data_IF_510999273101
#
_entry.id   IF_510999273101
#
_cell.length_a   1.000
_cell.length_b   1.000
_cell.length_c   1.000
_cell.angle_alpha   90.00
_cell.angle_beta   90.00
_cell.angle_gamma   90.00
#
_symmetry.space_group_name_H-M   'P 1'
#
loop_
_entity.id
_entity.type
_entity.pdbx_description
1 polymer ?
#
# COMPACT_ATOMS: atom_id res chain seq x y z
N UNK A 1 4.01 -6.82 17.42
CA UNK A 1 2.63 -6.45 17.43
C UNK A 1 2.22 -5.35 18.07
N UNK A 2 2.74 -4.37 18.43
CA UNK A 2 2.19 -3.37 19.47
C UNK A 2 1.03 -2.42 18.66
N UNK A 3 1.34 -2.09 17.30
CA UNK A 3 0.42 -1.14 16.33
C UNK A 3 -0.78 -1.72 15.91
N UNK A 4 -0.74 -3.32 15.69
CA UNK A 4 -2.29 -4.47 15.48
C UNK A 4 -2.81 -3.72 16.92
N UNK A 5 -2.14 -4.20 17.99
CA UNK A 5 -2.99 -4.17 19.53
C UNK A 5 -3.68 -2.68 19.43
N UNK A 6 -2.47 -1.66 19.64
CA UNK A 6 -3.59 -0.47 20.08
C UNK A 6 -4.21 -0.54 18.82
N UNK A 7 -4.84 -0.54 17.58
CA UNK A 7 -5.50 -0.85 16.91
C UNK A 7 -7.03 -1.73 17.34
N UNK A 8 -6.17 -2.40 17.85
CA UNK A 8 -7.44 -3.40 18.39
C UNK A 8 -7.87 -2.55 19.73
N UNK A 9 -7.42 -2.25 20.45
CA UNK A 9 -7.49 -1.90 21.87
C UNK A 9 -8.50 -0.34 21.52
N UNK A 10 -8.19 0.48 20.63
CA UNK A 10 -8.66 1.35 19.83
C UNK A 10 -10.70 0.92 19.57
N UNK A 11 -10.21 0.31 18.67
CA UNK A 11 -12.03 -0.41 18.12
C UNK A 11 -12.63 -0.61 19.12
N UNK A 12 -12.02 -1.66 20.13
CA UNK A 12 -12.67 -2.16 21.07
C UNK A 12 -13.86 -1.18 22.33
N UNK A 13 -12.91 -0.06 22.51
CA UNK A 13 -13.33 1.41 23.22
C UNK A 13 -13.75 2.45 22.02
N UNK A 14 -14.67 1.58 21.12
CA UNK A 14 -15.47 2.41 20.04
C UNK A 14 -15.18 3.18 19.47
N UNK A 15 -13.75 3.50 19.64
CA UNK A 15 -13.35 4.87 18.61
C UNK A 15 -12.84 4.13 17.15
N UNK A 16 -13.19 5.00 16.16
CA UNK A 16 -12.99 4.95 15.16
C UNK A 16 -11.70 4.63 14.43
N UNK A 17 -11.20 3.40 13.80
CA UNK A 17 -10.32 3.17 13.57
C UNK A 17 -9.61 3.03 11.99
N UNK A 18 -8.90 2.79 11.34
CA UNK A 18 -8.49 3.01 9.94
C UNK A 18 -7.10 2.36 10.17
N UNK A 19 -6.51 1.93 9.10
CA UNK A 19 -4.78 1.63 8.80
C UNK A 19 -4.63 1.83 7.43
N UNK A 20 -3.30 2.56 7.47
CA UNK A 20 -3.01 3.39 6.48
C UNK A 20 -1.57 2.71 5.62
N UNK A 21 -1.86 1.88 4.92
CA UNK A 21 -0.83 1.03 4.03
C UNK A 21 -0.27 1.91 2.90
N UNK A 22 0.95 2.61 3.53
CA UNK A 22 1.49 3.55 2.82
C UNK A 22 3.02 3.47 3.25
N UNK A 23 4.34 3.62 2.01
CA UNK A 23 4.02 3.60 0.77
C UNK A 23 3.21 1.64 0.44
N UNK A 24 2.80 1.98 -0.80
CA UNK A 24 2.47 0.71 -0.84
C UNK A 24 4.00 0.49 -1.88
N UNK A 25 4.23 -0.99 -1.64
CA UNK A 25 5.67 -1.64 -2.31
C UNK A 25 5.29 -2.68 -3.15
N UNK A 26 4.30 -2.54 -4.39
CA UNK A 26 3.86 -3.34 -5.13
C UNK A 26 4.78 -4.84 -5.48
N UNK A 27 3.94 -5.83 -5.33
CA UNK A 27 4.14 -7.16 -5.33
C UNK A 27 5.56 -7.64 -3.90
N UNK A 28 5.60 -6.73 -3.38
CA UNK A 28 6.27 -6.57 -1.91
C UNK A 28 5.78 -6.34 -0.35
N UNK A 29 4.51 -5.63 -0.02
CA UNK A 29 3.63 -4.59 0.53
C UNK A 29 2.76 -6.25 0.49
N UNK A 30 2.21 -7.11 1.51
CA UNK A 30 1.41 -7.94 1.64
C UNK A 30 0.31 -7.45 2.09
N UNK A 31 -0.09 -6.53 1.40
CA UNK A 31 -1.83 -5.88 1.98
C UNK A 31 -2.89 -6.56 2.17
N UNK A 32 -2.67 -7.68 1.09
CA UNK A 32 -3.95 -8.77 1.80
C UNK A 32 -3.83 -9.25 3.05
N UNK A 33 -2.62 -9.60 3.65
CA UNK A 33 -2.30 -10.74 4.61
C UNK A 33 -2.58 -9.38 5.83
N UNK A 34 -2.42 -7.92 5.44
CA UNK A 34 -2.51 -6.92 6.85
C UNK A 34 -3.59 -6.88 6.78
N UNK A 35 -4.77 -6.31 5.79
CA UNK A 35 -6.41 -6.66 5.80
C UNK A 35 -6.80 -8.19 6.10
N UNK A 36 -6.36 -8.92 6.20
CA UNK A 36 -6.94 -10.13 6.65
C UNK A 36 -6.46 -10.29 8.08
N UNK A 37 -5.83 -10.00 8.69
CA UNK A 37 -5.39 -10.33 10.49
C UNK A 37 -5.54 -8.87 11.15
N UNK A 38 -6.51 -7.74 10.41
CA UNK A 38 -7.01 -6.71 11.02
C UNK A 38 -8.28 -6.28 10.74
N UNK A 39 -8.78 -6.42 9.29
CA UNK A 39 -10.46 -5.99 8.98
C UNK A 39 -11.98 -6.67 10.45
N UNK A 40 -11.50 -7.05 11.27
CA UNK A 40 -12.11 -7.75 12.46
C UNK A 40 -11.84 -6.49 13.41
N UNK A 41 -11.05 -5.35 13.08
CA UNK A 41 -11.34 -4.03 14.05
C UNK A 41 -10.53 -3.30 13.72
N UNK A 42 -10.80 -3.31 11.83
CA UNK A 42 -10.08 -1.72 11.48
C UNK A 42 -11.77 -1.27 10.85
N UNK A 43 -12.13 0.00 10.90
CA UNK A 43 -13.41 0.47 10.38
C UNK A 43 -13.44 0.73 8.73
N UNK A 44 -11.77 1.04 8.16
CA UNK A 44 -11.49 1.31 6.75
C UNK A 44 -10.24 1.25 6.71
N UNK A 45 -9.98 1.43 5.09
CA UNK A 45 -8.04 1.28 4.99
C UNK A 45 -7.70 2.43 3.88
N UNK A 46 -6.70 2.80 4.35
CA UNK A 46 -6.24 3.49 3.15
C UNK A 46 -4.98 2.97 2.67
N UNK A 47 -4.59 3.75 1.32
CA UNK A 47 -3.57 3.45 0.38
C UNK A 47 -3.11 4.49 0.03
N UNK A 48 -1.70 4.44 -0.09
CA UNK A 48 -0.60 5.41 -0.55
C UNK A 48 -0.01 4.77 -2.27
N UNK A 49 0.69 5.31 -2.90
CA UNK A 49 1.04 4.99 -4.06
C UNK A 49 2.91 5.15 -3.41
N UNK A 50 3.70 4.04 -3.87
CA UNK A 50 5.18 4.86 -3.45
C UNK A 50 5.61 6.01 -4.69
N UNK A 51 6.13 7.23 -3.65
CA UNK A 51 6.41 8.16 -4.31
C UNK A 51 7.82 8.08 -5.16
N UNK A 52 8.39 8.16 -6.48
CA UNK A 52 9.18 8.49 -7.24
C UNK A 52 9.92 9.78 -7.20
N UNK A 53 11.24 10.41 -6.24
CA UNK A 53 11.33 11.70 -6.54
C UNK A 53 12.82 11.64 -6.88
N UNK A 54 13.42 12.55 -7.41
CA UNK A 54 14.92 12.35 -8.13
C UNK A 54 15.66 12.09 -7.07
N UNK A 55 15.88 12.56 -5.78
CA UNK A 55 16.59 11.90 -5.20
C UNK A 55 16.45 11.02 -4.08
N UNK A 56 15.14 10.12 -4.26
CA UNK A 56 14.78 8.90 -3.67
C UNK A 56 14.95 7.58 -5.01
N UNK A 57 14.71 7.59 -6.16
CA UNK A 57 14.86 6.57 -6.93
C UNK A 57 16.12 5.80 -6.51
N UNK A 58 17.10 5.66 -6.87
CA UNK A 58 18.82 5.42 -6.71
C UNK A 58 18.01 4.18 -5.26
N UNK A 59 17.56 5.05 -4.12
CA UNK A 59 18.10 4.16 -3.25
C UNK A 59 16.70 3.19 -3.04
N UNK A 60 15.79 3.23 -3.59
CA UNK A 60 14.57 2.55 -3.91
C UNK A 60 14.61 1.45 -4.77
N UNK A 61 15.70 1.81 -6.05
CA UNK A 61 16.04 0.51 -7.41
C UNK A 61 17.17 -0.28 -6.51
N UNK A 62 17.74 0.19 -5.60
CA UNK A 62 18.76 -0.07 -5.00
C UNK A 62 18.51 -1.38 -3.74
N UNK A 63 17.59 -0.89 -3.00
CA UNK A 63 16.82 -1.73 -2.14
C UNK A 63 16.15 -2.68 -2.74
N UNK A 64 15.23 -2.61 -3.77
CA UNK A 64 14.29 -3.16 -4.85
C UNK A 64 15.48 -4.81 -5.10
N UNK A 65 16.59 -4.00 -6.34
CA UNK A 65 17.92 -5.12 -6.34
C UNK A 65 18.30 -5.60 -5.56
N UNK A 66 18.72 -5.12 -4.44
CA UNK A 66 19.35 -6.46 -3.52
C UNK A 66 18.29 -7.19 -2.95
N UNK A 67 16.84 -6.90 -2.53
CA UNK A 67 16.07 -7.82 -1.25
C UNK A 67 15.25 -8.41 -2.40
N UNK A 68 14.83 -8.30 -3.85
CA UNK A 68 13.50 -8.29 -4.27
C UNK A 68 14.12 -8.35 -5.80
N UNK A 69 15.24 -9.13 -5.97
CA UNK A 69 15.60 -8.85 -7.50
C UNK A 69 14.75 -9.12 -8.70
N UNK A 70 13.57 -9.99 -8.49
CA UNK A 70 12.64 -10.75 -9.05
C UNK A 70 11.48 -9.61 -9.98
N UNK A 71 11.57 -8.85 -8.74
CA UNK A 71 10.67 -7.58 -9.07
C UNK A 71 11.18 -6.38 -10.14
N UNK A 72 12.74 -6.14 -10.34
CA UNK A 72 12.99 -5.00 -10.51
C UNK A 72 12.74 -4.71 -11.99
N UNK A 73 12.82 -5.50 -12.64
CA UNK A 73 12.16 -4.92 -13.89
C UNK A 73 10.96 -4.38 -14.01
N UNK A 74 9.46 -4.69 -12.72
CA UNK A 74 8.57 -3.81 -12.68
C UNK A 74 9.24 -2.54 -12.14
N UNK A 75 9.76 -2.23 -11.05
CA UNK A 75 10.17 -1.05 -10.31
C UNK A 75 10.71 -0.10 -11.65
N UNK A 76 11.45 -0.95 -12.28
CA UNK A 76 12.11 -0.02 -13.44
C UNK A 76 10.73 0.77 -14.54
N UNK A 77 10.10 -0.35 -15.17
CA UNK A 77 9.17 0.42 -15.77
C UNK A 77 7.88 0.90 -15.12
N UNK A 78 7.48 0.90 -13.55
CA UNK A 78 6.66 1.64 -13.03
C UNK A 78 7.11 3.10 -12.94
N UNK A 79 9.13 3.84 -12.80
CA UNK A 79 9.20 4.54 -13.38
C UNK A 79 9.04 5.64 -14.78
N UNK A 80 8.42 4.70 -15.71
CA UNK A 80 8.27 4.86 -17.07
C UNK A 80 7.13 5.23 -17.64
N UNK A 81 6.13 4.49 -17.00
CA UNK A 81 4.75 3.93 -17.39
C UNK A 81 3.67 4.17 -16.21
N UNK A 82 3.36 5.27 -16.49
CA UNK A 82 2.23 5.53 -15.04
C UNK A 82 0.83 4.48 -15.06
N UNK A 83 0.37 3.94 -16.24
CA UNK A 83 -0.31 2.97 -16.40
C UNK A 83 -0.19 1.67 -15.14
N UNK A 84 0.74 1.54 -14.91
CA UNK A 84 1.02 0.41 -13.94
C UNK A 84 0.76 0.66 -12.52
N UNK A 85 0.58 2.08 -12.58
CA UNK A 85 -0.25 2.53 -11.10
C UNK A 85 -1.56 2.29 -11.30
N UNK A 86 -2.04 2.73 -12.46
CA UNK A 86 -3.88 2.69 -12.81
C UNK A 86 -4.04 1.14 -12.20
N UNK A 87 -3.06 0.04 -12.58
CA UNK A 87 -3.84 -1.26 -12.73
C UNK A 87 -3.71 -1.95 -11.26
N UNK A 88 -2.79 -1.54 -10.82
CA UNK A 88 -2.28 -1.51 -9.29
C UNK A 88 -3.44 -1.15 -8.43
N UNK A 89 -3.85 0.19 -8.82
CA UNK A 89 -5.16 1.30 -8.13
C UNK A 89 -6.45 0.02 -8.39
N UNK A 90 -6.45 -0.53 -9.60
CA UNK A 90 -8.04 -1.15 -9.77
C UNK A 90 -7.77 -2.53 -9.18
N UNK A 91 -6.60 -3.62 -8.75
CA UNK A 91 -6.43 -4.41 -8.16
C UNK A 91 -7.02 -4.11 -6.67
N UNK A 92 -6.38 -3.14 -6.15
CA UNK A 92 -6.61 -2.86 -4.91
C UNK A 92 -8.24 -2.44 -4.36
N UNK A 93 -8.59 -1.89 -5.39
CA UNK A 93 -10.36 -1.86 -5.26
C UNK A 93 -11.27 -3.00 -5.57
N UNK A 94 -10.82 -4.06 -6.35
CA UNK A 94 -11.57 -4.63 -6.53
C UNK A 94 -11.34 -5.61 -5.40
N UNK A 95 -9.69 -5.67 -4.91
CA UNK A 95 -9.94 -6.56 -3.56
C UNK A 95 -10.72 -6.42 -2.78
N UNK A 96 -10.97 -4.87 -2.19
CA UNK A 96 -11.68 -3.95 -1.17
C UNK A 96 -12.96 -4.19 -1.44
N UNK A 97 -13.77 -4.43 -2.63
CA UNK A 97 -14.97 -4.61 -3.59
C UNK A 97 -15.84 -6.23 -3.36
N UNK A 98 -14.38 -7.07 -3.05
CA UNK A 98 -14.59 -8.54 -3.06
C UNK A 98 -14.75 -8.51 -1.84
N UNK A 99 -14.22 -8.37 -0.86
CA UNK A 99 -14.02 -7.83 0.35
C UNK A 99 -14.99 -7.63 1.22
N UNK A 100 -15.72 -6.92 0.46
CA UNK A 100 -16.87 -5.82 1.44
C UNK A 100 -16.24 -4.56 2.35
N UNK A 101 -15.28 -4.26 1.95
CA UNK A 101 -14.37 -3.35 2.69
C UNK A 101 -14.26 -1.65 2.89
N UNK A 102 -14.45 -1.11 3.30
CA UNK A 102 -13.95 0.45 3.42
C UNK A 102 -12.75 1.25 2.86
N UNK A 103 -12.59 1.45 1.76
CA UNK A 103 -11.15 1.20 1.41
C UNK A 103 -11.55 2.83 0.36
N UNK A 104 -9.91 4.01 0.71
CA UNK A 104 -10.02 4.79 0.13
C UNK A 104 -7.97 4.56 -0.33
N UNK A 105 -8.29 5.46 -1.63
CA UNK A 105 -7.30 5.26 -2.54
C UNK A 105 -6.70 6.36 -2.97
N UNK A 106 -5.68 6.76 -2.14
CA UNK A 106 -4.65 8.20 -1.77
C UNK A 106 -3.73 7.71 -2.90
N UNK A 107 -3.65 7.48 -4.08
CA UNK A 107 -2.76 7.67 -5.42
C UNK A 107 -2.45 9.40 -5.64
N UNK A 108 -1.39 9.57 -6.59
CA UNK A 108 -1.06 9.88 -7.26
C UNK A 108 -0.64 11.51 -6.36
N UNK A 109 -0.72 11.57 -5.10
CA UNK A 109 -0.13 12.55 -4.40
C UNK A 109 1.31 13.30 -4.43
N UNK A 110 1.20 14.31 -4.61
CA UNK A 110 2.63 15.26 -4.80
C UNK A 110 3.61 15.14 -6.11
N UNK A 111 3.29 14.87 -6.97
CA UNK A 111 3.55 14.76 -8.49
C UNK A 111 4.56 13.54 -8.91
N UNK A 112 4.52 13.41 -10.03
CA UNK A 112 5.51 12.56 -10.65
C UNK A 112 6.64 13.44 -11.14
N UNK A 113 7.58 14.30 -10.20
CA UNK A 113 8.60 14.47 -10.93
C UNK A 113 9.70 13.92 -11.30
#
# INVERSE_FOLDING_TARGET
>A
MDRINAIKTLYKNGIKTYIFISPIFPRITPYEDIIQKSKNFTDYFMFENLNYRSHNISRILSFVERRFPKVLSLYQEMRKNRAIWELIEQEIKEYCQVQKLDCKIEFHHGGFS
#
